data_IF_169052125884
#
_entry.id   IF_169052125884
#
_cell.length_a   1.000
_cell.length_b   1.000
_cell.length_c   1.000
_cell.angle_alpha   90.00
_cell.angle_beta   90.00
_cell.angle_gamma   90.00
#
_symmetry.space_group_name_H-M   'P 1'
#
loop_
_entity.id
_entity.type
_entity.pdbx_description
1 polymer ?
#
# COMPACT_ATOMS: atom_id res chain seq x y z
N UNK A 1 -21.05 -14.99 -2.16
CA UNK A 1 -20.14 -13.98 -2.90
C UNK A 1 -18.25 -14.13 -2.33
N UNK A 2 -18.18 -14.36 -1.27
CA UNK A 2 -16.73 -14.88 -0.53
C UNK A 2 -16.51 -16.40 -0.65
N UNK A 3 -17.54 -17.34 -1.47
CA UNK A 3 -17.06 -18.78 -1.20
C UNK A 3 -16.58 -18.51 -3.41
N UNK A 4 -16.65 -17.51 -3.86
CA UNK A 4 -16.42 -17.75 -5.03
C UNK A 4 -14.70 -16.99 -5.33
N UNK A 5 -13.57 -17.79 -5.31
CA UNK A 5 -12.21 -17.44 -5.45
C UNK A 5 -12.04 -16.09 -6.30
N UNK A 6 -12.82 -15.90 -7.52
CA UNK A 6 -12.38 -14.63 -8.38
C UNK A 6 -12.68 -13.64 -7.79
N UNK A 7 -14.26 -13.34 -6.59
CA UNK A 7 -14.27 -12.48 -6.00
C UNK A 7 -13.56 -12.29 -4.83
N UNK A 8 -13.23 -13.20 -3.91
CA UNK A 8 -12.19 -13.51 -2.60
C UNK A 8 -10.71 -12.68 -3.29
N UNK A 9 -10.16 -13.24 -4.30
CA UNK A 9 -8.91 -12.88 -4.82
C UNK A 9 -8.70 -11.36 -4.95
N UNK A 10 -10.41 -10.73 -5.60
CA UNK A 10 -10.31 -9.19 -6.31
C UNK A 10 -10.18 -8.54 -4.60
N UNK A 11 -11.01 -8.62 -3.88
CA UNK A 11 -11.27 -8.21 -2.81
C UNK A 11 -10.05 -8.36 -1.99
N UNK A 12 -9.15 -9.16 -1.77
CA UNK A 12 -8.00 -9.45 -0.94
C UNK A 12 -6.89 -8.89 -1.71
N UNK A 13 -6.97 -8.26 -2.93
CA UNK A 13 -5.80 -7.43 -3.29
C UNK A 13 -6.64 -5.80 -3.36
N UNK A 14 -7.87 -5.79 -3.84
CA UNK A 14 -7.49 -4.53 -3.08
C UNK A 14 -7.42 -3.95 -2.05
N UNK A 15 -7.63 -4.46 -0.76
CA UNK A 15 -7.44 -4.37 0.42
C UNK A 15 -5.91 -4.12 0.73
N UNK A 16 -5.28 -5.18 0.04
CA UNK A 16 -3.54 -5.08 -0.02
C UNK A 16 -3.16 -3.91 -0.96
N UNK A 17 -3.60 -3.29 -2.16
CA UNK A 17 -3.58 -2.13 -2.63
C UNK A 17 -3.65 -1.05 -2.38
N UNK A 18 -4.51 -0.72 -1.46
CA UNK A 18 -5.09 0.33 -0.47
C UNK A 18 -4.39 0.12 0.89
N UNK A 19 -3.78 -0.81 1.81
CA UNK A 19 -3.00 -1.09 2.62
C UNK A 19 -1.34 -0.04 2.61
N UNK A 20 -1.22 -0.55 1.12
CA UNK A 20 0.06 0.01 0.40
C UNK A 20 0.63 1.09 -0.18
N UNK A 21 -1.13 1.58 -0.37
CA UNK A 21 -0.87 3.31 -0.75
C UNK A 21 -1.48 3.88 -0.23
N UNK A 22 -2.94 4.27 -0.86
CA UNK A 22 -3.93 5.34 0.10
C UNK A 22 -4.16 5.34 1.42
N UNK A 23 -4.06 3.83 2.25
CA UNK A 23 -3.93 4.02 3.29
C UNK A 23 -2.83 3.65 4.47
N UNK A 24 -1.68 3.35 3.76
CA UNK A 24 -0.70 3.32 4.52
C UNK A 24 -0.22 4.53 5.44
N UNK A 25 0.46 3.68 6.95
CA UNK A 25 0.97 4.29 7.78
C UNK A 25 1.11 6.03 7.69
N UNK A 26 2.66 5.58 6.66
CA UNK A 26 2.96 6.85 6.56
C UNK A 26 2.01 8.09 5.81
N UNK A 27 1.36 7.37 4.56
CA UNK A 27 0.21 8.30 4.20
C UNK A 27 -0.98 8.95 5.29
N UNK A 28 -1.06 8.00 5.69
CA UNK A 28 -2.48 8.66 6.86
C UNK A 28 -1.84 9.64 7.53
N UNK A 29 -0.66 8.84 8.21
CA UNK A 29 0.21 10.56 9.09
C UNK A 29 0.31 11.09 8.57
N UNK A 30 1.00 11.32 7.41
CA UNK A 30 0.98 12.67 6.58
C UNK A 30 -0.31 13.72 6.79
N UNK A 31 -1.50 12.91 6.23
CA UNK A 31 -2.40 13.34 6.20
C UNK A 31 -2.61 13.97 7.84
N UNK A 32 -2.98 13.45 8.99
CA UNK A 32 -2.81 13.51 10.26
C UNK A 32 -2.09 14.82 10.65
N UNK A 33 -1.25 14.70 10.12
CA UNK A 33 0.33 15.96 10.43
C UNK A 33 -0.54 17.17 9.99
N UNK A 34 -1.00 17.05 8.75
CA UNK A 34 -1.64 18.18 7.62
C UNK A 34 -2.71 18.66 8.72
N UNK A 35 -3.47 18.34 8.90
CA UNK A 35 -4.51 18.67 9.86
C UNK A 35 -4.56 19.49 10.91
N UNK A 36 -3.33 18.40 11.57
CA UNK A 36 -2.84 19.38 13.31
C UNK A 36 -2.00 20.88 12.55
N UNK A 37 -1.56 20.89 11.67
CA UNK A 37 -0.95 21.99 11.52
C UNK A 37 -1.64 23.08 11.01
N UNK A 38 -3.19 22.60 10.43
CA UNK A 38 -4.52 23.14 9.95
C UNK A 38 -5.02 24.08 11.52
N UNK A 39 -5.10 23.16 12.73
CA UNK A 39 -5.78 23.43 13.66
C UNK A 39 -5.19 24.14 14.73
N UNK A 40 -3.69 23.74 15.38
CA UNK A 40 -3.23 23.44 15.98
C UNK A 40 -2.78 25.29 16.85
N UNK A 41 -2.68 26.63 15.82
CA UNK A 41 -2.79 27.74 16.48
C UNK A 41 -4.07 27.98 17.57
N UNK A 42 -5.62 26.68 17.32
CA UNK A 42 -6.84 27.68 18.01
C UNK A 42 -6.97 26.84 18.67
N UNK A 43 -6.34 25.55 18.90
CA UNK A 43 -6.26 24.39 19.96
C UNK A 43 -6.42 25.03 21.54
N UNK A 44 -5.22 25.98 21.43
CA UNK A 44 -5.22 26.61 22.96
C UNK A 44 -6.39 27.45 23.57
N UNK A 45 -6.83 28.18 22.58
CA UNK A 45 -7.97 28.87 22.50
C UNK A 45 -9.75 27.87 23.23
N UNK A 46 -9.47 27.08 21.99
CA UNK A 46 -10.83 26.22 22.18
C UNK A 46 -10.76 25.67 23.61
N UNK A 47 -9.68 24.81 24.09
CA UNK A 47 -9.58 24.23 25.45
C UNK A 47 -9.06 25.02 26.64
N UNK A 48 -9.28 26.37 26.62
CA UNK A 48 -9.30 27.65 27.55
C UNK A 48 -10.50 28.09 27.60
N UNK A 49 -11.51 27.71 26.18
CA UNK A 49 -12.68 28.26 26.30
C UNK A 49 -13.99 26.86 26.76
N UNK A 50 -13.23 25.95 26.35
CA UNK A 50 -14.53 24.41 26.30
C UNK A 50 -14.02 23.44 27.78
N UNK A 51 -13.01 23.73 28.21
CA UNK A 51 -12.86 22.76 29.48
C UNK A 51 -12.77 23.20 30.61
N UNK A 52 -14.14 22.23 30.79
CA UNK A 52 -14.86 22.55 32.31
C UNK A 52 -14.01 21.93 33.19
N UNK A 53 -13.99 22.46 34.24
CA UNK A 53 -13.04 22.01 35.33
C UNK A 53 -12.17 20.61 35.63
N UNK A 54 -12.34 19.93 34.63
CA UNK A 54 -11.66 18.88 34.24
C UNK A 54 -10.78 18.75 33.38
N UNK A 55 -9.07 19.81 33.21
CA UNK A 55 -8.98 19.99 32.18
C UNK A 55 -8.62 19.09 30.95
N UNK A 56 -9.51 18.88 29.86
CA UNK A 56 -8.48 17.43 28.83
C UNK A 56 -7.29 17.46 29.05
N UNK A 57 -6.49 16.36 29.16
CA UNK A 57 -5.33 16.33 28.94
C UNK A 57 -4.88 17.09 27.99
N UNK A 58 -3.45 17.82 27.73
CA UNK A 58 -3.29 18.70 26.19
C UNK A 58 -3.32 17.90 25.20
N UNK A 59 -4.12 18.39 24.41
CA UNK A 59 -5.04 17.68 23.33
C UNK A 59 -3.68 16.95 21.97
N UNK A 60 -2.84 17.38 22.84
CA UNK A 60 -1.29 16.50 21.90
C UNK A 60 -1.70 15.05 22.44
N UNK A 61 -1.95 14.73 23.75
CA UNK A 61 -2.15 13.18 23.93
C UNK A 61 -3.26 12.62 23.37
N UNK A 62 -4.43 13.58 22.63
CA UNK A 62 -5.23 13.05 21.98
C UNK A 62 -4.76 12.94 20.67
N UNK A 63 -3.94 13.40 20.06
CA UNK A 63 -2.77 13.93 18.64
C UNK A 63 -2.17 12.03 18.40
N UNK A 64 -1.43 11.83 19.77
CA UNK A 64 -0.74 10.94 20.34
C UNK A 64 -1.78 9.34 19.77
N UNK A 65 -2.54 9.52 20.38
CA UNK A 65 -3.37 8.36 20.83
C UNK A 65 -3.77 8.22 18.77
N UNK A 66 -4.46 9.30 17.95
CA UNK A 66 -4.56 8.66 16.62
C UNK A 66 -3.29 8.56 15.75
N UNK A 67 -1.89 9.20 16.16
CA UNK A 67 -0.89 8.28 15.52
C UNK A 67 -0.85 7.14 15.52
N UNK A 68 -0.85 7.21 16.96
CA UNK A 68 -0.21 5.12 17.25
C UNK A 68 -1.52 4.36 17.05
N UNK A 69 -2.92 4.77 16.48
CA UNK A 69 -3.84 3.99 15.95
C UNK A 69 -3.52 3.93 14.54
N UNK A 70 -2.99 5.40 13.63
CA UNK A 70 -2.78 4.90 12.16
C UNK A 70 -1.88 4.30 12.06
N UNK A 71 -0.72 4.13 12.60
CA UNK A 71 0.90 3.11 13.05
C UNK A 71 0.50 1.76 12.85
N UNK A 72 -0.53 1.64 13.85
CA UNK A 72 -0.85 0.22 14.32
C UNK A 72 -2.20 -0.79 13.13
N UNK A 73 -2.59 0.30 12.65
CA UNK A 73 -4.12 -0.36 12.42
C UNK A 73 -4.01 -1.04 11.15
N UNK A 74 -3.20 -0.98 9.99
CA UNK A 74 -2.86 -1.96 8.90
C UNK A 74 -2.34 -3.20 9.49
N UNK A 75 -1.48 -3.14 10.64
CA UNK A 75 -0.89 -4.03 10.50
C UNK A 75 -2.11 -5.16 11.45
N UNK A 76 -2.73 -4.72 12.39
CA UNK A 76 -4.40 -5.42 13.19
C UNK A 76 -4.97 -6.34 11.97
N UNK A 77 -5.12 -5.44 10.96
CA UNK A 77 -6.65 -5.20 10.09
C UNK A 77 -5.66 -6.41 8.85
N UNK A 78 -4.43 -6.46 8.76
CA UNK A 78 -4.08 -7.95 8.02
C UNK A 78 -4.09 -9.05 9.14
N UNK A 79 -3.46 -8.72 10.41
CA UNK A 79 -4.05 -10.21 10.80
C UNK A 79 -5.29 -10.64 10.80
N UNK A 80 -6.32 -9.48 10.75
CA UNK A 80 -7.84 -9.68 11.02
C UNK A 80 -8.31 -10.67 9.83
N UNK A 81 -7.94 -10.26 8.50
CA UNK A 81 -7.84 -10.89 6.83
C UNK A 81 -7.42 -12.21 7.28
N UNK A 82 -6.16 -12.37 7.75
CA UNK A 82 -5.94 -13.65 7.39
C UNK A 82 -6.26 -14.60 8.09
N UNK A 83 -6.98 -14.45 9.30
CA UNK A 83 -7.85 -15.16 10.28
C UNK A 83 -8.68 -15.38 10.12
N UNK A 84 -9.54 -14.62 9.09
CA UNK A 84 -10.65 -14.90 8.72
C UNK A 84 -10.69 -15.88 6.91
N UNK A 85 -9.82 -15.26 6.24
CA UNK A 85 -9.86 -16.08 5.32
C UNK A 85 -8.90 -17.16 5.23
N UNK A 86 -8.11 -17.47 6.15
CA UNK A 86 -7.23 -18.98 6.94
C UNK A 86 -6.37 -18.37 5.79
N UNK A 87 -5.43 -17.62 5.40
CA UNK A 87 -4.36 -17.78 4.85
C UNK A 87 -3.17 -17.89 5.63
N UNK A 88 -2.04 -18.30 4.69
CA UNK A 88 -0.98 -18.53 5.50
C UNK A 88 -0.25 -17.53 5.77
N UNK A 89 0.13 -16.14 5.54
CA UNK A 89 0.91 -15.15 5.91
C UNK A 89 0.70 -13.99 4.73
N UNK A 90 1.79 -13.26 4.77
CA UNK A 90 2.14 -12.31 3.63
C UNK A 90 3.68 -11.94 2.80
N UNK A 91 3.61 -11.99 1.53
CA UNK A 91 5.00 -11.58 1.16
C UNK A 91 4.91 -10.27 0.79
N UNK A 92 6.27 -9.93 0.59
CA UNK A 92 7.24 -8.69 0.13
C UNK A 92 7.09 -8.84 -1.40
N UNK A 93 6.71 -7.64 -2.60
CA UNK A 93 6.80 -7.60 -3.73
C UNK A 93 7.82 -6.30 -3.71
N UNK A 94 8.90 -6.68 -4.52
CA UNK A 94 9.69 -5.44 -4.94
C UNK A 94 9.86 -5.39 -6.69
N UNK A 95 8.92 -4.22 -7.02
CA UNK A 95 9.42 -3.94 -8.52
C UNK A 95 9.99 -2.65 -8.67
N UNK A 96 10.66 -3.12 -9.79
CA UNK A 96 11.86 -2.20 -10.47
C UNK A 96 11.44 -1.70 -11.92
N UNK A 97 11.86 -0.74 -12.67
CA UNK A 97 11.84 -0.03 -13.97
C UNK A 97 13.23 0.25 -14.21
N UNK A 98 13.72 -0.29 -15.17
CA UNK A 98 15.28 0.03 -15.55
C UNK A 98 15.49 1.48 -15.42
N UNK A 99 14.36 2.14 -16.31
CA UNK A 99 14.47 3.26 -16.39
C UNK A 99 13.02 4.18 -15.93
N UNK A 100 12.50 4.62 -15.33
CA UNK A 100 11.48 6.19 -15.18
C UNK A 100 10.69 6.84 -16.10
N UNK A 101 11.96 7.15 -17.53
CA UNK A 101 11.01 7.43 -18.57
C UNK A 101 11.02 6.91 -19.68
N UNK A 102 11.18 5.50 -19.93
CA UNK A 102 10.62 4.08 -20.16
C UNK A 102 9.28 3.60 -20.74
N UNK A 103 8.68 3.49 -19.02
CA UNK A 103 7.50 2.85 -18.83
C UNK A 103 7.43 2.70 -17.42
N UNK A 104 6.39 1.99 -17.10
CA UNK A 104 5.60 1.76 -15.67
C UNK A 104 5.46 0.51 -15.35
N UNK A 105 4.85 0.22 -14.18
CA UNK A 105 4.50 -1.25 -13.57
C UNK A 105 3.07 -0.56 -13.15
N UNK A 106 1.85 -1.37 -13.48
CA UNK A 106 0.75 -1.48 -12.65
C UNK A 106 0.70 -2.60 -12.15
N UNK A 107 0.78 -2.78 -10.72
CA UNK A 107 0.47 -4.05 -10.04
C UNK A 107 -1.31 -3.98 -9.39
N UNK A 108 -1.64 -5.27 -9.82
CA UNK A 108 -3.18 -5.34 -9.80
C UNK A 108 -3.84 -3.58 -10.48
N UNK A 109 -4.38 -3.27 -9.29
CA UNK A 109 -4.96 -1.46 -9.58
C UNK A 109 -4.15 -0.40 -9.34
N UNK A 110 -2.98 -0.90 -8.95
CA UNK A 110 -2.03 0.62 -8.52
C UNK A 110 -1.26 0.50 -10.39
N UNK A 111 -0.94 1.89 -10.32
CA UNK A 111 -0.29 2.56 -11.28
C UNK A 111 1.34 2.95 -10.48
N UNK A 112 2.04 2.22 -10.67
CA UNK A 112 3.61 2.71 -10.20
C UNK A 112 4.18 3.79 -11.34
N UNK A 113 4.80 4.99 -10.50
CA UNK A 113 5.12 5.63 -11.16
C UNK A 113 6.64 6.19 -10.51
N UNK A 114 7.34 5.52 -9.26
CA UNK A 114 8.34 5.31 -9.14
C UNK A 114 9.09 4.57 -9.57
N UNK A 115 10.65 4.47 -9.84
CA UNK A 115 11.81 3.64 -10.17
C UNK A 115 11.53 1.99 -9.68
N UNK A 116 11.47 2.13 -8.38
CA UNK A 116 11.58 1.06 -6.85
C UNK A 116 9.96 1.22 -6.37
N UNK A 117 9.33 0.15 -6.17
CA UNK A 117 8.80 0.06 -5.17
C UNK A 117 8.24 -0.87 -4.20
N UNK A 118 7.98 -1.49 -2.91
CA UNK A 118 7.44 -2.22 -2.66
C UNK A 118 6.04 -2.42 -2.06
N UNK A 119 5.88 -3.27 -1.62
CA UNK A 119 4.09 -3.63 -1.42
C UNK A 119 4.19 -4.83 -0.99
N UNK A 120 3.21 -5.32 0.06
CA UNK A 120 2.98 -6.36 0.90
C UNK A 120 1.68 -6.94 0.40
N UNK A 121 1.76 -8.40 0.08
CA UNK A 121 0.52 -9.19 -0.56
C UNK A 121 0.07 -10.42 0.33
N UNK A 122 -1.10 -10.53 0.02
CA UNK A 122 -1.41 -12.08 0.87
C UNK A 122 -0.77 -13.48 0.00
N UNK A 123 -0.33 -14.64 0.83
CA UNK A 123 0.25 -15.54 0.77
C UNK A 123 -0.92 -15.95 -0.72
N UNK A 124 -0.21 -16.93 -1.77
CA UNK A 124 -1.27 -17.94 -2.70
C UNK A 124 -2.50 -16.58 -2.93
N UNK A 125 -2.87 -15.54 -3.18
CA UNK A 125 -3.48 -14.89 -3.68
C UNK A 125 -2.76 -14.42 -4.93
N UNK A 126 -3.34 -14.61 -6.26
CA UNK A 126 -2.92 -14.56 -7.23
C UNK A 126 -2.74 -12.48 -7.34
N UNK A 127 -1.52 -12.03 -8.23
CA UNK A 127 -1.46 -10.60 -8.25
C UNK A 127 -0.86 -10.36 -9.69
N UNK A 128 -1.54 -9.91 -10.19
CA UNK A 128 -1.09 -9.01 -11.36
C UNK A 128 -0.31 -8.02 -11.69
N UNK A 129 1.11 -8.01 -12.20
CA UNK A 129 2.13 -7.04 -12.57
C UNK A 129 1.72 -6.86 -14.21
N UNK A 130 1.37 -6.05 -14.85
CA UNK A 130 1.58 -5.41 -16.21
C UNK A 130 2.78 -4.14 -16.44
N UNK A 131 3.67 -4.51 -17.49
CA UNK A 131 4.29 -3.62 -18.04
C UNK A 131 3.50 -2.99 -19.28
N UNK A 132 3.76 -1.22 -18.90
CA UNK A 132 3.00 -0.34 -19.52
C UNK A 132 4.63 0.37 -20.17
N UNK A 133 5.16 0.05 -21.12
CA UNK A 133 6.01 1.06 -22.22
C UNK A 133 5.21 2.50 -21.87
N UNK A 134 6.27 3.64 -22.43
CA UNK A 134 5.89 4.89 -22.94
C UNK A 134 6.11 4.94 -24.13
N UNK A 135 5.42 5.98 -24.40
CA UNK A 135 5.41 6.19 -25.95
C UNK A 135 7.02 6.65 -26.41
N UNK A 136 7.95 5.79 -27.63
CA UNK A 136 8.31 5.61 -28.55
C UNK A 136 9.57 4.10 -27.80
N UNK A 137 9.07 3.54 -26.53
CA UNK A 137 9.65 2.23 -26.11
C UNK A 137 8.61 1.11 -25.98
N UNK A 138 9.14 0.29 -26.15
CA UNK A 138 8.92 -1.52 -26.16
C UNK A 138 9.15 -2.16 -24.76
N UNK A 139 8.31 -2.75 -23.87
CA UNK A 139 8.51 -3.31 -22.94
C UNK A 139 9.73 -4.86 -23.58
N UNK A 140 10.41 -5.21 -23.35
CA UNK A 140 11.53 -6.56 -23.65
C UNK A 140 10.84 -7.43 -22.66
N UNK A 141 11.23 -7.15 -21.65
CA UNK A 141 11.17 -9.02 -20.58
C UNK A 141 10.72 -8.17 -19.40
N UNK A 142 10.72 -9.10 -18.30
CA UNK A 142 10.99 -9.35 -17.08
C UNK A 142 12.15 -9.83 -16.53
N UNK A 143 12.67 -9.48 -15.50
CA UNK A 143 13.84 -10.07 -14.88
C UNK A 143 13.52 -9.94 -13.31
N UNK A 144 14.64 -10.73 -12.55
CA UNK A 144 14.93 -11.06 -11.21
C UNK A 144 13.86 -12.42 -10.90
N UNK A 145 13.38 -12.39 -10.35
CA UNK A 145 12.85 -13.96 -9.36
C UNK A 145 11.81 -14.70 -10.11
N UNK A 146 11.20 -13.58 -11.38
CA UNK A 146 10.70 -14.40 -12.50
C UNK A 146 11.40 -13.67 -13.85
N UNK A 147 11.10 -14.88 -14.97
CA UNK A 147 11.64 -14.51 -16.07
C UNK A 147 10.65 -14.91 -16.91
N UNK A 148 9.73 -13.48 -17.89
CA UNK A 148 8.98 -13.77 -18.62
C UNK A 148 8.92 -12.72 -19.92
N UNK A 149 8.47 -12.86 -21.27
CA UNK A 149 8.49 -12.15 -22.65
C UNK A 149 7.46 -11.50 -22.47
N UNK A 150 6.41 -11.56 -22.04
CA UNK A 150 4.82 -11.50 -21.92
C UNK A 150 4.50 -10.24 -20.83
N UNK A 151 4.25 -8.73 -21.80
CA UNK A 151 3.92 -7.97 -20.93
C UNK A 151 3.27 -8.04 -19.53
N UNK A 152 2.07 -8.90 -19.42
CA UNK A 152 1.40 -9.00 -17.84
C UNK A 152 1.82 -10.70 -17.74
N UNK A 153 2.05 -10.69 -16.71
CA UNK A 153 2.42 -11.49 -15.83
C UNK A 153 1.33 -11.95 -14.40
N UNK A 154 1.01 -13.22 -14.32
CA UNK A 154 0.04 -12.96 -12.81
C UNK A 154 1.38 -13.85 -11.58
N UNK A 155 1.08 -13.66 -10.69
CA UNK A 155 2.50 -14.07 -9.70
C UNK A 155 1.17 -14.62 -8.76
N UNK A 156 1.47 -15.71 -7.90
CA UNK A 156 1.26 -16.75 -7.09
C UNK A 156 2.76 -16.80 -5.93
N UNK A 157 2.85 -16.11 -4.95
CA UNK A 157 3.90 -16.82 -3.77
C UNK A 157 3.66 -16.83 -2.71
N UNK A 158 4.31 -17.30 -1.52
CA UNK A 158 4.44 -17.67 -0.32
C UNK A 158 6.07 -16.81 0.39
N UNK A 159 6.55 -16.28 -0.45
CA UNK A 159 7.98 -15.62 -0.63
C UNK A 159 7.96 -14.29 -0.84
N UNK A 160 8.79 -13.80 -0.35
CA UNK A 160 9.53 -12.46 -1.15
C UNK A 160 9.49 -12.50 -2.17
N UNK A 161 9.28 -11.56 -3.18
CA UNK A 161 9.16 -11.80 -4.79
C UNK A 161 10.28 -10.28 -4.99
N UNK A 162 10.93 -10.55 -6.05
CA UNK A 162 12.01 -9.58 -6.71
C UNK A 162 11.54 -9.25 -8.37
N UNK A 163 11.01 -8.30 -9.09
CA UNK A 163 10.95 -8.72 -10.58
C UNK A 163 11.53 -7.04 -10.98
N UNK A 164 11.96 -6.82 -12.20
CA UNK A 164 12.07 -5.38 -12.87
C UNK A 164 11.64 -5.88 -14.03
N UNK A 165 10.90 -4.72 -14.45
CA UNK A 165 10.83 -4.74 -16.47
C UNK A 165 11.75 -4.01 -16.66
N UNK A 166 12.02 -4.33 -18.21
CA UNK A 166 12.80 -3.99 -18.85
C UNK A 166 11.66 -3.82 -19.92
N UNK A 167 12.35 -2.02 -20.22
CA UNK A 167 11.85 -1.15 -21.63
C UNK A 167 12.85 -1.28 -21.76
N UNK A 168 13.23 -1.01 -23.82
CA UNK A 168 13.65 -0.70 -24.83
C UNK A 168 13.63 0.37 -26.04
N UNK A 169 13.85 1.09 -26.47
CA UNK A 169 13.51 1.67 -27.70
C UNK A 169 13.17 0.64 -28.83
#
# INVERSE_FOLDING_TARGET
LIDNDGFRNKLLNQFADEFNERISPSNTLNLIASHISDIQSEMQKHVDRWSNDNPPGPWVNSVSVIENFAENRIHSLRIHILNYFNLSGIFDLNVEVNEESRGRISVNSLLLSQKQWEGSYFNSVPITLTAMPNDGFRFSHWEGDIEAETSEIQIVSTDDIFVKAIFIQ
#
